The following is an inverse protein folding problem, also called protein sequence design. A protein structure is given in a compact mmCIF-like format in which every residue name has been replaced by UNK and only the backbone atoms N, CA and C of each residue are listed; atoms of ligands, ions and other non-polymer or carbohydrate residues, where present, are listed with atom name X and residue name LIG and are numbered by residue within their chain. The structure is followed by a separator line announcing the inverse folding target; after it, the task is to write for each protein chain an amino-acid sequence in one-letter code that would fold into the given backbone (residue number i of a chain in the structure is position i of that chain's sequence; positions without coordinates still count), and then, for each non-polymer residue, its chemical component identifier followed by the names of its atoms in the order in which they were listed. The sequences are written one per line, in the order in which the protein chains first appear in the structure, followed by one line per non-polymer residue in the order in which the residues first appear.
data_IF_404387885927
#
_entry.id   IF_404387885927
#
_cell.length_a   1.000
_cell.length_b   1.000
_cell.length_c   1.000
_cell.angle_alpha   90.00
_cell.angle_beta   90.00
_cell.angle_gamma   90.00
#
_symmetry.space_group_name_H-M   'P 1'
#
loop_
_entity.id
_entity.type
_entity.pdbx_description
1 polymer ?
#
# COMPACT_ATOMS: atom_id res chain seq x y z
N UNK A 1 14.08 -1.05 2.17
CA UNK A 1 12.82 -1.27 1.23
C UNK A 1 11.45 -1.08 1.54
N UNK A 2 10.91 -0.91 0.10
CA UNK A 2 9.40 -1.03 0.62
C UNK A 2 8.52 -1.52 0.00
N UNK A 3 7.55 -2.49 0.99
CA UNK A 3 7.12 -3.72 0.67
C UNK A 3 5.31 -2.88 0.90
N UNK A 4 4.72 -3.52 -0.08
CA UNK A 4 3.53 -3.52 -0.70
C UNK A 4 2.89 -4.75 -0.61
N UNK A 5 1.79 -4.52 -0.03
CA UNK A 5 0.88 -5.97 0.21
C UNK A 5 -0.80 -5.33 0.01
N UNK A 6 -1.54 -5.70 -0.98
CA UNK A 6 -3.15 -5.55 -1.33
C UNK A 6 -3.92 -6.32 -1.08
N UNK A 7 -4.63 -5.92 -0.01
CA UNK A 7 -6.10 -7.07 -0.12
C UNK A 7 -7.21 -6.42 -0.63
N UNK A 8 -8.53 -7.68 -1.06
CA UNK A 8 -9.66 -6.51 -1.91
C UNK A 8 -10.58 -7.77 -1.15
N UNK A 9 -11.88 -7.03 -0.91
CA UNK A 9 -12.86 -8.18 -0.95
C UNK A 9 -14.14 -7.53 -1.18
N UNK A 10 -15.32 -7.94 -1.44
CA UNK A 10 -16.53 -7.56 -2.00
C UNK A 10 -16.83 -6.22 -0.69
N UNK A 11 -16.62 -6.35 0.49
CA UNK A 11 -16.71 -5.30 1.53
C UNK A 11 -15.30 -4.15 1.40
N UNK A 12 -14.63 -4.31 0.94
CA UNK A 12 -13.86 -3.13 0.82
C UNK A 12 -12.37 -3.21 0.20
N UNK A 13 -11.53 -2.54 0.50
CA UNK A 13 -10.04 -2.93 -0.09
C UNK A 13 -8.55 -2.32 1.01
N UNK A 14 -8.04 -2.84 0.85
CA UNK A 14 -6.85 -2.14 1.75
C UNK A 14 -5.65 -2.33 1.64
N UNK A 15 -4.84 -1.60 1.72
CA UNK A 15 -2.74 -1.72 1.31
C UNK A 15 -2.23 -1.94 2.88
N UNK A 16 -1.49 -3.01 2.89
CA UNK A 16 -0.88 -2.63 4.33
C UNK A 16 0.67 -2.22 3.53
N UNK A 17 1.32 -1.24 4.21
CA UNK A 17 2.88 -0.75 3.70
C UNK A 17 3.93 -1.28 5.04
N UNK A 18 5.22 -1.76 4.47
CA UNK A 18 5.99 -1.70 5.37
C UNK A 18 7.47 -1.03 5.16
N UNK A 19 8.21 -0.55 5.53
CA UNK A 19 9.05 0.47 4.91
C UNK A 19 10.38 -0.06 5.96
N UNK A 20 11.41 -0.56 5.78
CA UNK A 20 12.46 -1.40 5.94
C UNK A 20 13.71 -0.69 6.09
N UNK A 21 14.67 -0.55 7.05
CA UNK A 21 15.88 -0.50 6.84
C UNK A 21 16.93 -1.20 7.35
N UNK A 22 17.81 -1.61 6.34
CA UNK A 22 18.28 -3.22 7.07
C UNK A 22 17.30 -4.21 7.49
N UNK A 23 17.21 -4.51 8.69
CA UNK A 23 16.34 -5.58 9.00
C UNK A 23 15.99 -5.42 10.34
N UNK A 24 15.33 -3.98 10.56
CA UNK A 24 14.49 -2.75 10.73
C UNK A 24 13.52 -2.59 10.09
N UNK A 25 12.36 -2.65 10.63
CA UNK A 25 10.73 -2.25 10.12
C UNK A 25 11.09 -0.86 11.18
N UNK A 26 11.09 0.28 9.58
CA UNK A 26 10.65 1.62 10.51
C UNK A 26 9.37 2.46 10.17
N UNK A 27 8.08 1.58 9.73
CA UNK A 27 7.10 2.09 9.17
C UNK A 27 6.10 0.95 8.82
N UNK A 28 5.30 1.15 9.24
CA UNK A 28 4.09 -0.28 9.28
C UNK A 28 2.85 0.44 9.20
N UNK A 29 2.36 0.59 7.87
CA UNK A 29 1.18 1.23 7.56
C UNK A 29 -0.12 0.71 7.10
N UNK A 30 -1.05 0.88 7.62
CA UNK A 30 -2.50 0.06 7.17
C UNK A 30 -3.63 0.99 6.30
N UNK A 31 -4.32 0.91 5.42
CA UNK A 31 -4.72 1.82 4.86
C UNK A 31 -6.13 1.05 4.10
N UNK A 32 -7.18 1.89 4.77
CA UNK A 32 -8.62 1.41 3.74
C UNK A 32 -8.88 2.10 2.68
N UNK A 33 -8.62 1.80 1.34
CA UNK A 33 -9.39 2.13 0.02
C UNK A 33 -10.01 2.07 -0.49
N UNK A 34 -11.24 3.53 -0.53
CA UNK A 34 -12.16 3.99 -0.66
C UNK A 34 -12.32 3.71 -2.21
N UNK A 35 -11.34 3.00 -3.32
CA UNK A 35 -12.28 2.46 -4.55
C UNK A 35 -12.00 0.87 -4.58
N UNK A 36 -12.68 0.63 -5.39
CA UNK A 36 -12.88 -0.59 -6.44
C UNK A 36 -11.08 -1.17 -6.53
N UNK A 37 -10.63 -2.03 -5.81
CA UNK A 37 -9.37 -2.78 -6.10
C UNK A 37 -9.37 -3.53 -7.09
N UNK A 38 -8.44 -4.00 -7.89
CA UNK A 38 -8.44 -5.21 -8.89
C UNK A 38 -7.47 -6.45 -8.48
N UNK A 39 -6.87 -6.13 -6.93
CA UNK A 39 -5.77 -6.94 -6.88
C UNK A 39 -4.59 -6.64 -7.67
N UNK A 40 -4.82 -5.92 -8.30
CA UNK A 40 -3.16 -5.77 -9.31
C UNK A 40 -2.44 -5.16 -8.56
N UNK A 41 -0.87 -5.20 -8.19
CA UNK A 41 0.10 -4.71 -7.34
C UNK A 41 0.57 -3.04 -8.16
N UNK A 42 0.30 -2.79 -9.45
CA UNK A 42 0.13 -1.88 -10.26
C UNK A 42 -0.56 -0.61 -10.00
N UNK A 43 -1.99 -0.96 -9.38
CA UNK A 43 -2.71 0.34 -8.73
C UNK A 43 -2.21 0.48 -7.74
N UNK A 44 -1.37 -0.35 -6.53
CA UNK A 44 -1.14 0.06 -5.14
C UNK A 44 0.39 0.64 -5.61
N UNK A 45 1.30 0.33 -6.45
CA UNK A 45 2.44 1.02 -6.63
C UNK A 45 1.86 2.69 -7.23
N UNK A 46 1.07 2.82 -8.00
CA UNK A 46 0.33 3.90 -8.41
C UNK A 46 -0.05 4.99 -7.19
N UNK A 47 -1.04 4.40 -6.10
CA UNK A 47 -1.74 4.94 -5.25
C UNK A 47 0.15 5.41 -4.41
N UNK A 48 0.75 4.85 -3.74
CA UNK A 48 2.03 4.67 -3.49
C UNK A 48 2.77 6.15 -4.25
N UNK A 49 2.87 5.72 -5.42
CA UNK A 49 3.48 6.82 -6.22
C UNK A 49 3.03 8.54 -6.07
N UNK A 50 1.24 8.16 -6.13
CA UNK A 50 0.90 9.52 -5.80
C UNK A 50 0.99 10.07 -4.30
N UNK A 51 1.11 9.03 -3.16
CA UNK A 51 1.78 9.68 -2.00
C UNK A 51 2.73 10.25 -1.94
N UNK A 52 3.95 9.83 -2.56
CA UNK A 52 5.27 10.61 -2.54
C UNK A 52 5.05 11.52 -3.47
N UNK A 53 4.54 11.55 -4.31
CA UNK A 53 4.65 12.82 -5.09
C UNK A 53 3.97 13.92 -4.29
N UNK A 54 3.23 13.99 -3.67
CA UNK A 54 2.24 14.96 -2.80
C UNK A 54 3.29 15.74 -1.90
N UNK A 55 4.67 15.68 -1.69
CA UNK A 55 5.66 16.63 -1.19
C UNK A 55 6.54 17.25 -1.89
#
# INVERSE_FOLDING_TARGET
MIFVDGSSNPQGSGAGIILESGEEVLIEVSLGLAFPTTNNQDEYEAFLAGLRLAE
#
